data_IF_274750797006
#
_entry.id   IF_274750797006
#
_cell.length_a   1.000
_cell.length_b   1.000
_cell.length_c   1.000
_cell.angle_alpha   90.00
_cell.angle_beta   90.00
_cell.angle_gamma   90.00
#
_symmetry.space_group_name_H-M   'P 1'
#
loop_
_entity.id
_entity.type
_entity.pdbx_description
1 polymer ?
#
# COMPACT_ATOMS: atom_id res chain seq x y z
N UNK A 1 11.34 9.24 -15.76
CA UNK A 1 10.75 8.25 -16.39
C UNK A 1 9.73 7.47 -16.05
N UNK A 2 8.92 6.74 -17.16
CA UNK A 2 7.94 6.84 -17.54
C UNK A 2 7.31 5.91 -16.32
N UNK A 3 6.03 5.98 -15.92
CA UNK A 3 5.39 4.79 -15.13
C UNK A 3 4.66 4.16 -16.60
N UNK A 4 5.46 2.81 -16.91
CA UNK A 4 4.61 2.19 -18.58
C UNK A 4 3.23 1.56 -17.83
N UNK A 5 2.29 2.53 -17.87
CA UNK A 5 1.01 2.42 -17.62
C UNK A 5 -0.15 2.49 -19.34
N UNK A 6 0.19 1.95 -19.73
CA UNK A 6 -0.14 1.99 -21.62
C UNK A 6 -1.04 0.54 -21.19
N UNK A 7 -2.40 1.13 -21.93
CA UNK A 7 -3.36 0.67 -22.37
C UNK A 7 -4.32 1.26 -21.77
N UNK A 8 -6.09 1.12 -22.25
CA UNK A 8 -7.11 1.69 -21.98
C UNK A 8 -7.78 0.56 -20.58
N UNK A 9 -8.17 1.17 -19.65
CA UNK A 9 -8.22 0.26 -18.39
C UNK A 9 -9.07 -0.51 -18.40
N UNK A 10 -8.72 -1.63 -18.51
CA UNK A 10 -9.28 -3.11 -17.58
C UNK A 10 -8.91 -3.21 -16.46
N UNK A 11 -9.62 -2.84 -15.33
CA UNK A 11 -9.24 -3.61 -14.00
C UNK A 11 -10.25 -4.23 -14.01
N UNK A 12 -9.33 -5.04 -13.11
CA UNK A 12 -9.74 -5.87 -11.63
C UNK A 12 -8.84 -5.58 -10.75
N UNK A 13 -9.42 -4.49 -9.96
CA UNK A 13 -8.47 -5.08 -8.38
C UNK A 13 -9.00 -6.58 -8.49
N UNK A 14 -7.85 -6.66 -7.80
CA UNK A 14 -8.44 -8.32 -7.02
C UNK A 14 -9.28 -7.89 -6.36
N UNK A 15 -10.45 -8.05 -6.48
CA UNK A 15 -11.74 -8.83 -5.75
C UNK A 15 -11.24 -10.11 -5.13
N UNK A 16 -10.91 -9.92 -3.53
CA UNK A 16 -10.71 -11.52 -3.60
C UNK A 16 -11.34 -12.58 -4.89
N UNK A 17 -10.59 -13.72 -5.11
CA UNK A 17 -11.13 -14.96 -5.51
C UNK A 17 -12.48 -14.60 -5.21
N UNK A 18 -13.34 -14.47 -5.63
CA UNK A 18 -14.84 -15.50 -6.22
C UNK A 18 -14.99 -16.45 -5.12
N UNK A 19 -14.99 -15.98 -3.75
CA UNK A 19 -15.20 -17.33 -2.78
C UNK A 19 -16.92 -17.21 -2.84
N UNK A 20 -17.36 -18.80 -3.10
CA UNK A 20 -18.74 -18.61 -3.26
C UNK A 20 -19.41 -17.97 -2.98
N UNK A 21 -19.97 -17.31 -3.74
CA UNK A 21 -20.65 -16.17 -4.31
C UNK A 21 -21.74 -16.11 -2.65
N UNK A 22 -21.14 -15.34 -1.35
CA UNK A 22 -22.06 -15.06 -0.39
C UNK A 22 -23.31 -14.13 -1.25
N UNK A 23 -24.35 -14.82 -1.44
CA UNK A 23 -25.73 -14.00 -1.79
C UNK A 23 -25.77 -12.82 -0.45
N UNK A 24 -25.52 -11.85 -0.81
CA UNK A 24 -26.09 -10.66 -0.08
C UNK A 24 -25.55 -9.14 -0.40
N UNK A 25 -26.34 -8.27 0.51
CA UNK A 25 -25.52 -7.09 -0.04
C UNK A 25 -24.08 -6.64 0.84
N UNK A 26 -23.86 -5.30 0.70
CA UNK A 26 -22.69 -5.20 1.69
C UNK A 26 -22.97 -4.75 3.28
N UNK A 27 -24.56 -4.52 3.16
CA UNK A 27 -25.15 -4.54 4.49
C UNK A 27 -25.35 -6.00 4.96
N UNK A 28 -25.40 -7.13 4.71
CA UNK A 28 -25.76 -8.42 5.42
C UNK A 28 -24.27 -8.87 5.57
N UNK A 29 -23.07 -8.57 4.49
CA UNK A 29 -21.81 -8.54 4.70
C UNK A 29 -21.14 -7.50 6.42
N UNK A 30 -21.73 -6.48 6.48
CA UNK A 30 -21.36 -6.05 7.62
C UNK A 30 -21.81 -6.48 8.74
N UNK A 31 -23.50 -7.00 8.87
CA UNK A 31 -24.09 -7.71 9.79
C UNK A 31 -23.45 -8.73 9.80
N UNK A 32 -23.29 -9.68 9.49
CA UNK A 32 -22.51 -10.72 10.06
C UNK A 32 -20.84 -10.57 10.72
N UNK A 33 -20.22 -9.57 9.98
CA UNK A 33 -19.03 -9.16 10.74
C UNK A 33 -18.85 -8.19 11.60
N UNK A 34 -19.87 -7.36 12.06
CA UNK A 34 -20.27 -6.80 13.34
C UNK A 34 -20.93 -7.98 14.61
N UNK A 35 -21.63 -8.71 13.80
CA UNK A 35 -22.24 -9.58 14.81
C UNK A 35 -21.03 -10.80 15.23
N UNK A 36 -20.32 -11.02 14.67
CA UNK A 36 -18.77 -12.18 15.09
C UNK A 36 -17.90 -10.72 15.85
N UNK A 37 -18.01 -9.69 15.78
CA UNK A 37 -17.65 -8.82 16.92
C UNK A 37 -18.17 -8.47 18.04
N UNK A 38 -19.46 -8.43 17.68
CA UNK A 38 -20.40 -8.69 19.18
C UNK A 38 -20.19 -9.71 20.02
N UNK A 39 -20.17 -10.82 19.14
CA UNK A 39 -20.13 -12.65 20.23
C UNK A 39 -18.48 -11.99 20.46
N UNK A 40 -18.04 -11.36 20.28
CA UNK A 40 -16.10 -11.38 20.87
C UNK A 40 -16.54 -10.15 21.95
N UNK A 41 -17.63 -9.59 22.22
CA UNK A 41 -17.46 -8.74 23.37
C UNK A 41 -17.58 -7.51 23.19
N UNK A 42 -16.79 -7.29 21.22
CA UNK A 42 -16.45 -5.78 20.74
C UNK A 42 -17.81 -4.89 20.33
N UNK A 43 -17.78 -3.75 21.54
CA UNK A 43 -19.13 -2.50 21.72
C UNK A 43 -18.64 -2.09 19.60
N UNK A 44 -19.48 -1.95 18.92
CA UNK A 44 -18.95 -1.09 17.42
C UNK A 44 -20.47 -0.91 16.36
N UNK A 45 -20.01 -0.02 15.80
CA UNK A 45 -21.08 -0.20 14.78
C UNK A 45 -20.27 0.35 13.60
N UNK A 46 -20.96 0.58 12.22
CA UNK A 46 -20.60 0.96 11.14
C UNK A 46 -20.35 2.43 11.02
N UNK A 47 -20.96 3.34 11.53
CA UNK A 47 -21.45 4.67 11.99
C UNK A 47 -20.45 5.06 12.56
N UNK A 48 -20.13 4.59 14.18
CA UNK A 48 -19.22 4.32 14.78
C UNK A 48 -17.27 4.73 14.34
N UNK A 49 -16.98 3.39 13.02
CA UNK A 49 -15.88 2.97 12.32
C UNK A 49 -15.89 4.34 11.25
N UNK A 50 -16.71 4.65 10.44
CA UNK A 50 -16.69 5.45 9.68
C UNK A 50 -17.00 6.89 9.41
N UNK A 51 -17.47 7.27 10.87
CA UNK A 51 -17.59 8.81 11.50
C UNK A 51 -15.49 8.87 12.07
N UNK A 52 -14.81 7.74 12.11
CA UNK A 52 -13.49 7.96 13.07
C UNK A 52 -12.63 7.56 11.78
N UNK A 53 -12.67 6.98 11.23
CA UNK A 53 -11.80 6.48 10.34
C UNK A 53 -11.95 6.60 8.40
N UNK A 54 -13.26 6.71 8.00
CA UNK A 54 -13.99 6.75 6.74
C UNK A 54 -14.18 5.47 6.25
N UNK A 55 -13.42 4.63 6.78
CA UNK A 55 -13.50 2.69 6.46
C UNK A 55 -15.19 2.65 6.24
N UNK A 56 -15.46 2.02 5.32
CA UNK A 56 -16.36 1.70 4.80
C UNK A 56 -16.79 -0.50 4.76
N UNK A 57 -15.39 -0.35 4.01
CA UNK A 57 -15.36 -2.07 3.64
C UNK A 57 -14.00 -2.24 3.76
N UNK A 58 -14.12 -3.57 4.28
CA UNK A 58 -12.20 -4.15 4.15
C UNK A 58 -12.57 -5.78 3.30
N UNK A 59 -11.21 -6.33 3.07
CA UNK A 59 -10.78 -7.24 2.27
C UNK A 59 -10.31 -8.22 3.29
N UNK A 60 -10.96 -9.56 3.69
CA UNK A 60 -9.92 -10.48 4.07
C UNK A 60 -9.72 -11.75 2.85
N UNK A 61 -8.32 -11.97 2.93
CA UNK A 61 -7.71 -12.77 1.87
C UNK A 61 -8.15 -14.59 2.42
N UNK A 62 -8.81 -15.69 1.96
CA UNK A 62 -9.06 -16.77 2.86
C UNK A 62 -7.86 -17.05 3.09
N UNK A 63 -7.21 -18.36 4.36
CA UNK A 63 -6.55 -18.57 4.93
C UNK A 63 -5.23 -19.08 4.07
N UNK A 64 -5.61 -19.99 2.76
CA UNK A 64 -4.59 -20.26 1.65
C UNK A 64 -3.99 -19.41 1.07
N UNK A 65 -4.74 -18.07 0.79
CA UNK A 65 -4.40 -17.23 0.06
C UNK A 65 -3.18 -16.27 0.71
N UNK A 66 -1.62 -16.33 -0.07
CA UNK A 66 -1.07 -15.71 0.95
C UNK A 66 -0.58 -13.64 0.21
N UNK A 67 0.59 -13.59 0.66
CA UNK A 67 0.84 -12.09 -0.08
C UNK A 67 1.13 -12.43 -1.55
N UNK A 68 1.71 -13.23 -2.19
CA UNK A 68 2.32 -13.86 -2.83
C UNK A 68 1.56 -13.94 -4.04
N UNK A 69 0.04 -14.52 -4.04
CA UNK A 69 -1.00 -14.91 -4.25
C UNK A 69 -1.86 -13.28 -5.13
N UNK A 70 -1.95 -12.51 -4.03
CA UNK A 70 -2.83 -11.42 -4.15
C UNK A 70 -1.62 -10.57 -5.19
N UNK A 71 -0.50 -10.52 -4.87
CA UNK A 71 0.55 -9.56 -5.53
C UNK A 71 0.88 -10.22 -7.17
N UNK A 72 0.50 -11.67 -7.26
CA UNK A 72 0.28 -12.14 -8.33
C UNK A 72 -0.79 -11.96 -9.46
N UNK A 73 -1.96 -11.81 -9.05
CA UNK A 73 -3.51 -10.75 -9.99
C UNK A 73 -2.96 -8.93 -10.16
N UNK A 74 -1.99 -8.37 -8.88
CA UNK A 74 -2.12 -6.99 -9.16
C UNK A 74 -0.89 -6.97 -10.18
N UNK A 75 0.41 -7.74 -10.41
CA UNK A 75 1.18 -8.09 -11.20
C UNK A 75 0.77 -8.11 -12.97
N UNK A 76 -0.08 -8.81 -12.99
CA UNK A 76 -0.74 -9.30 -14.66
C UNK A 76 -1.95 -8.07 -14.53
N UNK A 77 -1.91 -7.40 -14.08
CA UNK A 77 -3.26 -6.21 -14.20
C UNK A 77 -1.95 -5.01 -14.64
N UNK A 78 -1.06 -4.68 -13.73
CA UNK A 78 0.03 -4.15 -14.26
C UNK A 78 0.79 -4.59 -15.45
N UNK A 79 1.23 -5.54 -15.71
CA UNK A 79 1.74 -6.03 -17.27
C UNK A 79 0.84 -5.90 -18.40
N UNK A 80 -0.21 -5.95 -17.70
CA UNK A 80 -1.07 -5.44 -19.00
C UNK A 80 -1.51 -4.53 -19.62
N UNK A 81 -1.64 -3.56 -18.78
CA UNK A 81 -1.58 -2.47 -18.76
C UNK A 81 -0.54 -1.53 -19.06
N UNK A 82 0.84 -2.06 -19.18
CA UNK A 82 1.66 -2.12 -19.12
C UNK A 82 2.33 -2.21 -21.11
N UNK A 83 1.40 -2.96 -21.42
CA UNK A 83 1.64 -3.93 -22.53
C UNK A 83 3.00 -5.02 -22.35
N UNK A 84 3.52 -5.15 -21.57
CA UNK A 84 4.90 -5.48 -21.46
C UNK A 84 4.48 -7.33 -20.44
N UNK A 85 5.11 -8.33 -21.06
CA UNK A 85 5.40 -9.77 -20.24
C UNK A 85 5.83 -10.00 -19.40
N UNK A 86 5.98 -10.70 -18.99
CA UNK A 86 6.68 -11.48 -17.51
C UNK A 86 8.28 -11.80 -18.02
N UNK A 87 8.40 -12.25 -18.81
CA UNK A 87 10.09 -12.36 -19.61
C UNK A 87 10.96 -10.84 -19.63
N UNK A 88 9.86 -9.75 -20.05
CA UNK A 88 10.46 -8.38 -20.46
C UNK A 88 10.96 -7.53 -18.61
N UNK A 89 10.40 -8.18 -17.41
CA UNK A 89 10.65 -7.61 -16.56
C UNK A 89 12.11 -8.14 -16.26
N UNK A 90 13.02 -7.37 -15.82
CA UNK A 90 14.51 -7.77 -14.96
C UNK A 90 14.72 -7.03 -13.64
N UNK A 91 13.39 -6.98 -12.97
CA UNK A 91 13.69 -6.43 -11.35
C UNK A 91 12.23 -6.66 -10.85
N UNK A 92 12.20 -7.32 -9.54
CA UNK A 92 10.87 -7.78 -9.10
C UNK A 92 11.04 -7.31 -7.49
N UNK A 93 10.36 -6.46 -7.43
CA UNK A 93 10.56 -5.65 -5.86
C UNK A 93 9.02 -5.78 -5.03
N UNK A 94 8.62 -6.36 -3.86
CA UNK A 94 7.65 -6.47 -3.16
C UNK A 94 7.62 -5.55 -1.78
N UNK A 95 7.25 -4.92 -1.79
CA UNK A 95 7.01 -4.18 -0.45
C UNK A 95 5.53 -4.77 0.39
N UNK A 96 5.99 -5.58 1.29
CA UNK A 96 5.10 -6.19 2.11
C UNK A 96 6.23 -6.72 3.58
N UNK A 97 4.89 -6.39 4.71
CA UNK A 97 5.19 -6.98 6.31
C UNK A 97 4.60 -8.06 6.30
N UNK A 98 3.79 -8.74 5.56
CA UNK A 98 3.06 -9.97 6.11
C UNK A 98 3.63 -10.98 4.96
N UNK A 99 4.61 -11.22 5.15
CA UNK A 99 5.35 -12.19 3.62
C UNK A 99 4.54 -13.68 3.59
N UNK A 100 4.93 -14.36 2.84
CA UNK A 100 4.39 -15.90 2.73
C UNK A 100 4.91 -16.66 3.52
N UNK A 101 6.35 -16.82 3.85
CA UNK A 101 7.06 -17.23 4.53
C UNK A 101 8.56 -16.46 4.82
N UNK A 102 9.04 -16.99 5.84
CA UNK A 102 10.00 -16.38 6.38
C UNK A 102 11.67 -15.92 5.32
N UNK A 103 11.95 -17.21 4.99
CA UNK A 103 12.84 -16.85 3.61
C UNK A 103 12.24 -18.10 2.46
N UNK A 104 12.01 -18.15 1.19
CA UNK A 104 12.31 -17.32 0.38
C UNK A 104 11.42 -16.11 0.73
N UNK A 105 12.05 -14.85 -0.41
CA UNK A 105 11.29 -13.74 -0.13
C UNK A 105 9.71 -13.79 -0.87
N UNK A 106 8.84 -13.07 -0.64
CA UNK A 106 7.40 -13.10 -1.09
C UNK A 106 7.93 -12.13 -3.01
N UNK A 107 8.73 -12.04 -3.09
CA UNK A 107 9.25 -11.72 -4.64
C UNK A 107 9.71 -12.43 -4.97
N UNK A 108 10.39 -13.33 -4.55
CA UNK A 108 10.93 -14.90 -5.40
C UNK A 108 9.40 -15.75 -6.03
N UNK A 109 8.54 -15.50 -4.64
CA UNK A 109 7.60 -16.60 -5.02
C UNK A 109 6.97 -15.86 -6.22
N UNK A 110 6.45 -14.89 -6.03
CA UNK A 110 6.01 -14.31 -7.16
C UNK A 110 6.23 -14.00 -8.45
N UNK A 111 7.73 -14.11 -8.52
CA UNK A 111 8.63 -14.51 -9.72
C UNK A 111 8.38 -15.99 -10.50
N UNK A 112 8.21 -16.56 -9.32
CA UNK A 112 7.85 -18.16 -10.08
C UNK A 112 6.65 -18.38 -10.69
N UNK A 113 5.89 -17.57 -9.72
CA UNK A 113 4.20 -18.10 -10.70
C UNK A 113 4.01 -17.12 -11.11
N UNK A 114 4.63 -15.72 -11.27
CA UNK A 114 4.26 -15.12 -12.40
C UNK A 114 5.34 -15.60 -13.75
N UNK A 115 6.48 -16.53 -13.87
CA UNK A 115 6.97 -16.96 -14.78
C UNK A 115 8.03 -15.82 -15.35
N UNK A 116 8.76 -15.29 -14.66
CA UNK A 116 9.69 -13.58 -14.82
C UNK A 116 10.63 -14.20 -14.52
N UNK A 117 11.17 -15.66 -15.10
CA UNK A 117 12.60 -16.24 -14.33
C UNK A 117 13.82 -15.49 -14.57
N UNK A 118 14.66 -15.33 -13.72
CA UNK A 118 16.38 -15.02 -14.06
C UNK A 118 16.56 -13.42 -13.15
N UNK A 119 15.57 -13.23 -12.95
CA UNK A 119 15.72 -11.30 -12.73
C UNK A 119 15.75 -11.33 -11.10
N UNK A 120 16.30 -10.22 -10.20
CA UNK A 120 16.57 -9.88 -9.00
C UNK A 120 15.26 -9.87 -8.71
N UNK A 121 15.25 -10.40 -7.36
CA UNK A 121 13.65 -10.69 -6.90
C UNK A 121 13.55 -10.41 -5.60
N UNK A 122 13.24 -9.27 -4.56
CA UNK A 122 13.44 -9.49 -2.98
C UNK A 122 12.29 -8.27 -2.91
N UNK A 123 12.61 -8.43 -1.12
CA UNK A 123 11.15 -8.07 -0.67
C UNK A 123 11.56 -6.86 -0.07
N UNK A 124 11.08 -5.59 0.50
CA UNK A 124 11.31 -4.20 1.17
C UNK A 124 10.32 -4.30 2.52
N UNK A 125 10.44 -4.41 3.63
CA UNK A 125 9.71 -4.16 4.41
C UNK A 125 10.21 -2.44 5.15
N UNK A 126 8.87 -1.87 5.03
CA UNK A 126 9.02 -0.43 6.04
C UNK A 126 7.39 -0.21 5.88
N UNK A 127 6.42 -1.47 6.17
CA UNK A 127 4.82 -1.41 6.67
C UNK A 127 4.26 -0.57 5.82
N UNK A 128 3.94 0.27 6.27
CA UNK A 128 2.52 1.63 5.02
C UNK A 128 3.61 2.30 4.27
N UNK A 129 4.52 2.70 4.70
CA UNK A 129 5.53 3.32 3.59
C UNK A 129 6.41 2.41 2.77
N UNK A 130 6.17 1.07 2.44
CA UNK A 130 6.72 0.15 1.83
C UNK A 130 6.92 0.55 0.51
N UNK A 131 5.62 0.72 -0.07
CA UNK A 131 5.70 1.05 -1.22
C UNK A 131 6.48 1.80 -1.94
N UNK A 132 6.54 3.59 -1.10
CA UNK A 132 7.22 4.61 -1.57
C UNK A 132 8.57 4.21 -1.53
N UNK A 133 9.57 3.35 -0.46
CA UNK A 133 10.65 2.76 -0.22
C UNK A 133 10.34 1.72 -1.58
N UNK A 134 10.15 1.00 -2.41
CA UNK A 134 10.24 -0.10 -3.10
C UNK A 134 10.13 0.60 -4.33
N UNK A 135 9.38 1.70 -4.69
CA UNK A 135 9.60 2.86 -5.82
C UNK A 135 10.99 3.22 -5.62
N UNK A 136 11.30 4.08 -4.76
CA UNK A 136 12.31 4.68 -4.76
C UNK A 136 13.68 3.76 -4.76
N UNK A 137 13.76 2.69 -4.18
CA UNK A 137 14.81 1.64 -4.61
C UNK A 137 14.85 0.68 -6.16
N UNK A 138 13.79 1.12 -6.53
CA UNK A 138 13.24 0.36 -8.21
C UNK A 138 13.94 1.59 -8.91
N UNK A 139 13.74 2.66 -8.66
CA UNK A 139 13.89 3.91 -9.34
C UNK A 139 15.42 4.25 -9.55
N UNK A 140 16.34 4.07 -8.34
CA UNK A 140 17.74 4.03 -8.21
C UNK A 140 18.12 3.14 -8.73
N UNK A 141 17.98 2.13 -9.07
CA UNK A 141 18.19 0.41 -9.51
C UNK A 141 18.45 1.24 -11.31
N UNK A 142 16.92 1.65 -11.49
CA UNK A 142 17.09 2.03 -12.76
C UNK A 142 18.09 3.10 -13.42
N UNK A 143 17.74 3.70 -12.47
CA UNK A 143 19.14 5.37 -12.62
C UNK A 143 20.54 4.63 -12.73
N UNK A 144 20.69 3.81 -11.91
CA UNK A 144 22.23 3.16 -11.89
C UNK A 144 22.72 2.61 -13.24
N UNK A 145 21.43 2.12 -13.98
CA UNK A 145 21.67 0.97 -14.99
C UNK A 145 21.50 -0.63 -14.92
N UNK A 146 21.49 -0.71 -13.31
CA UNK A 146 21.28 -2.30 -12.84
C UNK A 146 19.59 -2.66 -13.50
N UNK A 147 19.03 -2.17 -13.92
CA UNK A 147 17.48 -2.33 -14.44
C UNK A 147 17.12 -2.25 -15.52
N UNK A 148 16.19 -2.09 -16.24
CA UNK A 148 15.82 -1.42 -17.11
C UNK A 148 14.24 -1.00 -17.25
N UNK A 149 13.59 -2.33 -16.66
CA UNK A 149 12.05 -2.44 -16.36
C UNK A 149 12.19 -3.26 -15.06
N UNK A 150 11.12 -2.51 -14.09
CA UNK A 150 11.21 -3.02 -12.43
C UNK A 150 9.68 -3.30 -12.77
N UNK A 151 9.30 -4.70 -11.90
CA UNK A 151 7.57 -4.61 -11.36
C UNK A 151 7.93 -4.35 -9.92
N UNK A 152 7.51 -3.27 -9.34
CA UNK A 152 6.92 -2.86 -8.17
C UNK A 152 5.53 -3.26 -7.25
N UNK A 153 5.54 -4.09 -6.26
CA UNK A 153 4.27 -4.69 -6.04
C UNK A 153 4.47 -4.12 -4.64
N UNK A 154 3.07 -3.70 -3.68
CA UNK A 154 2.21 -3.86 -2.20
C UNK A 154 1.73 -4.62 -2.70
N UNK A 155 1.89 -5.93 -1.29
CA UNK A 155 1.17 -6.76 -1.16
C UNK A 155 0.77 -7.36 0.50
N UNK A 156 0.05 -7.54 1.09
CA UNK A 156 -0.38 -7.53 2.45
C UNK A 156 -1.53 -8.30 2.65
N UNK A 157 -1.22 -9.54 3.77
CA UNK A 157 -2.16 -10.30 4.13
C UNK A 157 -2.67 -9.78 6.05
N UNK A 158 -2.93 -8.42 5.80
CA UNK A 158 -2.85 -7.85 7.68
C UNK A 158 -3.80 -8.82 8.49
N UNK A 159 -4.69 -9.30 8.48
CA UNK A 159 -6.32 -9.90 8.27
C UNK A 159 -5.60 -10.94 9.42
N UNK A 160 -3.36 -11.45 9.03
CA UNK A 160 -3.24 -12.69 9.70
C UNK A 160 -2.56 -12.44 11.30
N UNK A 161 -2.20 -10.81 11.42
CA UNK A 161 -1.71 -10.35 12.64
C UNK A 161 -2.45 -9.47 13.02
N UNK A 162 -3.60 -9.93 12.96
CA UNK A 162 -5.14 -8.61 13.84
C UNK A 162 -5.00 -9.16 14.92
N UNK A 163 -5.50 -9.07 16.23
CA UNK A 163 -6.29 -9.50 17.63
C UNK A 163 -7.61 -8.85 16.95
N UNK A 164 -8.71 -9.85 16.80
CA UNK A 164 -10.05 -9.84 16.45
C UNK A 164 -11.03 -9.38 17.73
N UNK A 165 -10.08 -9.19 18.78
CA UNK A 165 -10.62 -8.83 20.21
C UNK A 165 -10.07 -7.32 20.23
N UNK A 166 -9.01 -6.91 19.75
CA UNK A 166 -8.93 -5.25 19.87
C UNK A 166 -9.98 -4.51 18.95
N UNK A 167 -10.53 -3.88 19.32
CA UNK A 167 -11.61 -2.98 18.41
C UNK A 167 -10.49 -1.98 17.88
N UNK A 168 -9.43 -1.62 18.42
CA UNK A 168 -8.52 -0.29 17.91
C UNK A 168 -7.52 -0.21 16.65
N UNK A 169 -7.54 -1.90 16.20
CA UNK A 169 -6.97 -2.45 14.86
C UNK A 169 -7.85 -3.22 14.13
N UNK A 170 -8.38 -4.03 14.72
CA UNK A 170 -9.15 -4.74 13.70
C UNK A 170 -10.19 -4.08 13.15
N UNK A 171 -10.55 -3.18 13.52
CA UNK A 171 -11.86 -2.30 12.31
C UNK A 171 -11.09 -1.46 11.21
N UNK A 172 -9.54 -1.71 11.47
CA UNK A 172 -9.16 -0.57 10.02
C UNK A 172 -8.01 -1.67 8.98
N UNK A 173 -7.77 -2.06 9.28
CA UNK A 173 -6.67 -3.27 8.39
C UNK A 173 -7.29 -4.24 7.80
N UNK A 174 -7.28 -4.13 6.15
CA UNK A 174 -7.39 -5.29 5.61
C UNK A 174 -6.56 -5.33 4.55
N UNK A 175 -6.48 -6.57 3.97
CA UNK A 175 -5.60 -7.27 2.59
C UNK A 175 -5.98 -6.69 1.71
N UNK A 176 -5.00 -6.75 0.76
CA UNK A 176 -4.80 -6.01 -0.70
C UNK A 176 -3.50 -6.00 -1.82
N UNK A 177 -3.64 -6.28 -2.72
CA UNK A 177 -2.63 -5.52 -3.13
C UNK A 177 -2.64 -4.81 -4.36
N UNK A 178 -1.22 -4.16 -4.76
CA UNK A 178 -1.59 -3.28 -5.82
C UNK A 178 -0.05 -3.41 -6.72
N UNK A 179 0.03 -2.91 -7.65
CA UNK A 179 1.54 -3.02 -8.51
C UNK A 179 1.47 -2.08 -9.71
N UNK A 180 2.46 -1.59 -9.80
CA UNK A 180 3.14 -0.78 -10.69
C UNK A 180 4.20 -1.35 -11.80
N UNK A 181 4.61 -1.01 -13.10
CA UNK A 181 5.62 -1.59 -13.98
C UNK A 181 6.29 0.02 -14.24
N UNK A 182 7.62 0.11 -13.76
CA UNK A 182 8.65 1.07 -13.92
C UNK A 182 9.32 0.73 -15.34
N UNK A 183 9.96 1.58 -16.07
CA UNK A 183 10.56 1.55 -17.37
C UNK A 183 11.57 2.78 -17.30
N UNK A 184 12.90 2.60 -17.52
CA UNK A 184 13.54 3.51 -17.81
C UNK A 184 13.50 4.44 -19.21
N UNK A 185 13.31 4.86 -18.90
CA UNK A 185 13.01 6.24 -20.21
C UNK A 185 13.94 7.78 -20.25
N UNK A 186 13.96 8.71 -21.53
CA UNK A 186 14.67 9.80 -21.30
C UNK A 186 13.93 10.84 -20.48
N UNK A 187 12.66 10.61 -20.79
CA UNK A 187 11.77 12.17 -20.00
C UNK A 187 11.22 11.30 -18.55
N UNK A 188 11.66 12.61 -17.79
CA UNK A 188 11.50 11.65 -15.92
C UNK A 188 10.15 11.54 -15.81
N UNK A 189 10.09 10.50 -15.02
CA UNK A 189 8.57 10.15 -14.61
C UNK A 189 8.49 10.58 -12.98
N UNK A 190 9.36 9.55 -12.40
CA UNK A 190 10.33 9.83 -11.24
C UNK A 190 10.92 11.07 -10.75
N UNK A 191 10.30 12.42 -10.47
CA UNK A 191 11.30 13.58 -9.86
C UNK A 191 11.81 13.43 -8.98
N UNK A 192 11.57 13.02 -7.75
CA UNK A 192 12.58 13.20 -6.58
C UNK A 192 11.69 12.28 -5.46
N UNK A 193 12.51 11.61 -4.47
CA UNK A 193 12.13 10.95 -3.34
C UNK A 193 13.02 11.35 -1.92
N UNK A 194 11.71 10.71 -0.77
CA UNK A 194 12.65 11.56 0.45
C UNK A 194 12.23 10.77 1.51
N UNK A 195 12.84 9.56 1.92
CA UNK A 195 12.79 8.10 2.86
C UNK A 195 13.57 8.76 4.04
N UNK A 196 13.12 8.22 5.29
CA UNK A 196 12.71 8.53 6.85
C UNK A 196 12.94 7.44 7.34
N UNK A 197 13.75 7.05 8.30
CA UNK A 197 13.05 5.98 9.51
C UNK A 197 13.71 6.74 10.91
N UNK A 198 12.49 6.44 12.20
CA UNK A 198 12.70 6.88 13.46
C UNK A 198 12.90 5.91 14.36
N UNK A 199 13.72 4.93 14.67
CA UNK A 199 13.67 3.82 15.37
C UNK A 199 13.41 3.69 16.62
N UNK A 200 13.48 4.87 17.19
CA UNK A 200 13.43 5.09 18.70
C UNK A 200 11.38 4.90 18.81
N UNK A 201 10.83 4.93 17.85
CA UNK A 201 8.91 4.80 18.24
C UNK A 201 8.32 3.28 17.32
N UNK A 202 10.27 2.19 17.61
CA UNK A 202 9.63 1.22 16.91
C UNK A 202 8.24 0.41 18.17
N UNK A 203 8.01 1.05 19.17
CA UNK A 203 7.02 0.67 20.33
C UNK A 203 5.25 1.02 19.72
N UNK A 204 4.95 2.06 19.06
CA UNK A 204 4.04 2.66 18.47
C UNK A 204 3.26 1.87 17.74
N UNK A 205 3.97 0.94 17.07
CA UNK A 205 3.16 0.46 15.67
C UNK A 205 3.86 -0.96 15.32
N UNK A 206 4.19 -2.27 15.76
CA UNK A 206 4.88 -3.06 15.47
C UNK A 206 3.74 -4.75 16.42
N UNK A 207 4.32 -5.51 15.50
CA UNK A 207 4.36 -7.17 15.90
C UNK A 207 5.52 -7.72 16.43
N UNK A 208 5.14 -7.60 17.78
CA UNK A 208 6.96 -7.95 18.75
C UNK A 208 7.27 -9.59 18.21
N UNK A 209 6.18 -10.49 17.40
CA UNK A 209 6.57 -11.99 17.79
C UNK A 209 7.70 -12.37 16.40
N UNK A 210 8.53 -13.25 17.21
CA UNK A 210 9.44 -13.87 16.07
C UNK A 210 9.38 -15.26 16.23
N UNK A 211 10.07 -16.31 14.95
CA UNK A 211 10.34 -17.16 15.06
C UNK A 211 11.87 -17.43 16.13
N UNK A 212 11.84 -18.25 16.47
CA UNK A 212 12.92 -18.99 17.26
C UNK A 212 12.72 -20.62 17.79
N UNK A 213 13.52 -21.38 17.41
CA UNK A 213 13.90 -22.58 17.56
C UNK A 213 12.44 -23.84 17.06
N UNK A 214 11.80 -23.15 16.14
CA UNK A 214 10.56 -24.19 15.58
C UNK A 214 8.89 -23.37 15.63
N UNK A 215 9.04 -22.56 16.48
CA UNK A 215 8.17 -21.74 17.73
C UNK A 215 7.90 -20.94 17.39
N UNK A 216 7.11 -19.79 17.41
CA UNK A 216 6.78 -18.08 17.72
C UNK A 216 6.72 -17.66 19.05
N UNK A 217 7.98 -16.91 19.19
CA UNK A 217 7.87 -16.21 20.27
C UNK A 217 7.79 -14.74 20.99
N UNK A 218 7.32 -14.22 21.57
CA UNK A 218 6.73 -13.02 21.82
C UNK A 218 4.97 -12.76 21.02
N UNK A 219 4.48 -11.75 21.49
CA UNK A 219 3.18 -11.50 20.75
C UNK A 219 3.04 -11.50 19.29
N UNK A 220 2.75 -12.29 18.37
CA UNK A 220 2.64 -12.43 16.91
C UNK A 220 1.13 -11.80 16.57
N UNK A 221 0.45 -10.80 17.16
CA UNK A 221 -0.64 -10.28 17.24
C UNK A 221 0.08 -8.39 16.60
N UNK A 222 -0.77 -7.53 15.65
CA UNK A 222 -0.34 -6.27 16.17
C UNK A 222 -0.82 -5.53 17.39
N UNK A 223 0.08 -4.31 17.37
CA UNK A 223 -0.08 -3.60 18.56
C UNK A 223 0.08 -2.17 18.13
N UNK A 224 -0.48 -1.45 18.15
CA UNK A 224 -1.11 0.43 18.07
C UNK A 224 -0.91 0.90 19.10
N UNK A 225 -0.70 2.22 19.23
CA UNK A 225 -1.10 3.25 19.70
C UNK A 225 -1.50 3.87 18.71
N UNK A 226 -2.60 4.47 18.40
CA UNK A 226 -2.88 4.77 17.21
C UNK A 226 -2.98 6.33 17.64
N UNK A 227 -2.63 7.23 18.82
CA UNK A 227 -2.80 8.57 19.16
C UNK A 227 -1.46 9.00 18.81
N UNK A 228 -0.39 8.21 19.38
CA UNK A 228 1.48 8.57 18.96
C UNK A 228 1.43 8.23 17.59
N UNK A 229 0.80 7.64 17.01
CA UNK A 229 0.89 7.10 14.98
C UNK A 229 0.68 8.51 14.61
N UNK A 230 -0.88 9.01 15.21
CA UNK A 230 -1.44 10.04 14.27
C UNK A 230 -0.61 11.17 14.30
N UNK A 231 -0.31 11.29 15.71
CA UNK A 231 0.62 12.69 16.37
C UNK A 231 1.86 13.20 15.45
N UNK A 232 2.59 11.63 15.22
CA UNK A 232 3.96 11.83 14.22
C UNK A 232 3.30 11.35 12.95
N UNK A 233 2.57 10.75 12.02
CA UNK A 233 2.22 10.73 10.65
C UNK A 233 2.25 12.22 10.55
N UNK A 234 1.44 13.00 10.56
CA UNK A 234 0.79 14.51 10.45
C UNK A 234 1.79 15.49 9.79
N UNK A 235 3.01 15.06 11.03
CA UNK A 235 4.06 15.97 11.01
C UNK A 235 5.05 15.50 9.74
N UNK A 236 5.88 14.19 10.39
CA UNK A 236 6.58 13.63 9.37
C UNK A 236 6.14 13.65 7.59
N UNK A 237 4.58 13.64 7.25
CA UNK A 237 4.30 13.86 6.09
C UNK A 237 4.42 14.70 5.34
N UNK A 238 4.56 15.89 6.37
CA UNK A 238 4.03 17.19 5.87
C UNK A 238 5.61 17.48 5.35
N UNK A 239 6.57 17.03 6.14
CA UNK A 239 7.94 17.49 5.88
C UNK A 239 8.53 16.64 4.54
N UNK A 240 8.01 15.09 4.47
CA UNK A 240 8.82 14.17 3.41
C UNK A 240 7.91 15.11 1.99
N UNK A 241 7.02 15.64 1.76
CA UNK A 241 6.04 16.33 1.16
C UNK A 241 6.86 17.40 0.32
N UNK A 242 7.53 18.35 1.68
CA UNK A 242 8.03 19.90 0.90
C UNK A 242 9.69 19.28 0.78
N UNK A 243 10.11 18.35 1.11
CA UNK A 243 11.28 17.36 0.61
C UNK A 243 11.55 17.28 -0.83
N UNK A 244 10.42 16.41 -1.42
CA UNK A 244 10.48 16.18 -2.53
C UNK A 244 9.94 17.34 -3.47
N UNK A 245 9.58 18.07 -3.31
CA UNK A 245 8.37 19.60 -3.82
C UNK A 245 10.23 20.11 -3.82
N UNK A 246 10.90 20.54 -2.50
CA UNK A 246 12.04 21.16 -2.90
C UNK A 246 13.26 20.28 -3.72
N UNK A 247 13.20 19.09 -3.28
CA UNK A 247 14.31 18.90 -4.64
C UNK A 247 13.77 18.71 -6.20
N UNK A 248 12.52 18.82 -6.35
CA UNK A 248 12.19 19.23 -8.34
C UNK A 248 11.78 20.21 -8.27
N UNK A 249 12.03 21.47 -7.13
CA UNK A 249 11.64 22.90 -7.80
C UNK A 249 10.51 22.94 -8.04
N UNK A 250 9.53 22.47 -7.19
CA UNK A 250 7.75 22.42 -7.20
C UNK A 250 7.62 22.66 -6.23
N UNK A 251 6.09 23.52 -6.36
CA UNK A 251 5.05 24.25 -5.18
C UNK A 251 4.23 23.17 -5.12
N UNK A 252 3.90 22.96 -3.65
CA UNK A 252 2.52 22.31 -3.28
C UNK A 252 1.04 22.62 -4.30
N UNK A 253 1.21 24.30 -5.30
CA UNK A 253 0.00 24.43 -5.84
C UNK A 253 0.04 23.86 -7.46
N UNK A 254 1.14 23.19 -7.80
CA UNK A 254 2.13 22.47 -9.21
C UNK A 254 1.30 20.42 -8.69
N UNK A 255 1.34 20.08 -7.53
CA UNK A 255 0.66 18.94 -7.55
C UNK A 255 -0.96 19.30 -7.72
N UNK A 256 -1.20 18.03 -8.90
CA UNK A 256 -2.55 17.79 -9.54
C UNK A 256 -3.50 16.75 -8.35
N UNK A 257 -2.64 15.41 -8.00
CA UNK A 257 -3.09 14.73 -7.13
C UNK A 257 -2.30 14.42 -6.12
N UNK A 258 -2.66 14.49 -4.87
CA UNK A 258 -2.25 13.53 -3.32
C UNK A 258 -2.70 12.21 -3.18
N UNK A 259 -1.71 10.97 -3.45
CA UNK A 259 -2.19 9.97 -3.11
C UNK A 259 -1.35 9.32 -2.46
N UNK A 260 -1.78 9.91 -1.20
CA UNK A 260 -1.47 9.05 0.52
C UNK A 260 -1.73 7.45 0.92
N UNK A 261 -0.88 7.18 1.67
CA UNK A 261 -1.69 5.93 2.37
C UNK A 261 -2.59 5.86 2.71
N UNK A 262 -3.13 5.36 2.95
CA UNK A 262 -4.77 5.13 2.95
C UNK A 262 -5.02 4.55 4.37
N UNK A 263 -4.05 5.28 5.41
CA UNK A 263 -4.16 4.63 6.83
C UNK A 263 -5.87 5.34 7.45
N UNK A 264 -6.68 6.49 7.19
CA UNK A 264 -7.47 7.02 7.99
C UNK A 264 -8.09 8.23 7.38
N UNK A 265 -8.97 8.56 6.76
CA UNK A 265 -9.41 9.67 6.81
C UNK A 265 -8.79 11.02 7.38
N UNK A 266 -8.94 11.07 8.52
CA UNK A 266 -8.33 12.18 9.53
C UNK A 266 -7.09 12.57 9.39
N UNK A 267 -6.01 11.61 9.35
CA UNK A 267 -4.78 11.60 8.92
C UNK A 267 -4.49 12.39 7.23
N UNK A 268 -5.55 11.32 6.47
CA UNK A 268 -5.44 12.26 4.95
C UNK A 268 -6.01 13.09 5.10
N UNK A 269 -6.71 13.82 5.31
CA UNK A 269 -7.24 15.29 5.62
C UNK A 269 -6.39 16.73 6.36
N UNK A 270 -5.61 15.98 7.45
CA UNK A 270 -5.01 17.29 8.44
C UNK A 270 -3.65 16.65 7.12
N UNK A 271 -2.70 16.00 6.72
CA UNK A 271 -1.92 16.27 5.48
C UNK A 271 -2.43 17.76 4.02
N UNK A 272 -3.53 17.24 4.20
CA UNK A 272 -3.92 17.85 2.63
C UNK A 272 -4.06 19.34 2.99
N UNK A 273 -4.36 19.80 4.53
CA UNK A 273 -4.63 20.90 4.63
C UNK A 273 -3.21 21.35 5.22
N UNK A 274 -2.05 20.78 5.75
CA UNK A 274 -0.89 21.43 5.85
C UNK A 274 -0.20 21.45 4.50
N UNK A 275 -0.63 20.99 3.30
CA UNK A 275 0.38 21.00 2.14
C UNK A 275 -0.77 22.28 1.04
N UNK A 276 -1.80 22.67 2.22
CA UNK A 276 -2.79 23.88 1.75
C UNK A 276 -3.34 22.88 0.06
N UNK A 277 -3.82 21.59 0.27
CA UNK A 277 -4.70 20.98 -0.96
C UNK A 277 -5.86 20.88 -0.56
N UNK A 278 -6.62 21.32 -1.53
CA UNK A 278 -8.36 20.49 -1.41
C UNK A 278 -8.09 19.59 -0.95
N UNK A 279 -8.65 18.95 -0.63
CA UNK A 279 -9.83 17.42 -0.08
C UNK A 279 -10.09 16.86 -2.20
N UNK A 280 -10.45 17.56 -2.57
CA UNK A 280 -10.70 17.21 -4.08
C UNK A 280 -9.23 16.72 -4.96
N UNK A 281 -8.42 17.44 -4.71
CA UNK A 281 -6.89 16.77 -5.08
C UNK A 281 -6.51 15.79 -4.45
N UNK A 282 -7.12 15.19 -3.81
CA UNK A 282 -6.64 14.00 -2.76
C UNK A 282 -6.94 12.61 -3.13
N UNK A 283 -6.75 11.53 -3.46
CA UNK A 283 -7.16 10.39 -3.92
C UNK A 283 -7.48 9.57 -2.39
N UNK A 284 -8.91 9.43 -2.18
CA UNK A 284 -9.59 8.59 -1.23
C UNK A 284 -10.33 6.91 -1.63
N UNK A 285 -9.15 5.95 -1.25
CA UNK A 285 -10.20 4.78 -1.32
C UNK A 285 -10.08 4.01 -0.08
N UNK A 286 -10.13 4.60 1.12
CA UNK A 286 -10.27 3.80 2.39
C UNK A 286 -11.38 3.52 3.20
N UNK A 287 -12.68 4.32 2.19
CA UNK A 287 -13.73 3.48 2.41
C UNK A 287 -13.88 2.27 1.64
N UNK A 288 -13.20 1.90 0.75
CA UNK A 288 -13.43 0.67 -0.55
C UNK A 288 -12.75 -0.13 0.30
N UNK A 289 -11.39 -0.13 0.64
CA UNK A 289 -10.01 -0.99 1.09
C UNK A 289 -9.75 -1.16 2.53
N UNK A 290 -10.01 0.03 3.42
CA UNK A 290 -9.60 0.24 4.45
C UNK A 290 -8.07 0.20 4.27
N UNK A 291 -7.19 0.23 5.60
CA UNK A 291 -6.22 0.31 5.61
C UNK A 291 -5.71 -1.17 4.99
N UNK A 292 -4.97 -1.45 4.17
CA UNK A 292 -4.05 -2.23 3.54
C UNK A 292 -2.51 -2.14 3.24
N UNK A 293 -1.83 -1.03 4.23
CA UNK A 293 -0.63 -1.09 4.66
C UNK A 293 -0.01 -0.98 3.01
N UNK A 294 1.33 -1.48 3.02
CA UNK A 294 1.56 -1.15 1.45
C UNK A 294 0.86 -1.45 0.50
N UNK A 295 0.20 -2.09 0.30
CA UNK A 295 -0.86 -2.17 -0.69
C UNK A 295 -1.82 -0.45 -1.05
N UNK A 296 -2.14 0.02 -0.28
CA UNK A 296 -3.22 1.32 -0.03
C UNK A 296 -2.57 2.50 -1.37
N UNK A 297 -1.11 2.02 -1.30
CA UNK A 297 -1.10 3.61 -2.37
C UNK A 297 -1.18 3.03 -3.73
N UNK A 298 -0.24 1.96 -3.92
CA UNK A 298 -0.86 1.60 -5.51
C UNK A 298 -2.45 0.90 -5.74
N UNK A 299 -3.08 0.73 -4.97
CA UNK A 299 -4.42 0.32 -4.88
C UNK A 299 -5.38 1.78 -5.34
N UNK A 300 -4.94 2.37 -4.37
CA UNK A 300 -5.33 4.29 -4.45
C UNK A 300 -5.22 4.89 -6.31
N UNK A 301 -3.76 4.59 -6.74
CA UNK A 301 -3.31 4.88 -7.69
C UNK A 301 -4.17 4.55 -8.92
N UNK A 302 -4.35 2.92 -8.59
CA UNK A 302 -4.98 2.06 -9.97
C UNK A 302 -6.48 2.56 -9.86
N UNK A 303 -7.14 2.77 -8.66
CA UNK A 303 -8.53 3.27 -8.62
C UNK A 303 -8.56 4.55 -9.18
N UNK A 304 -8.15 5.33 -9.07
CA UNK A 304 -7.40 6.95 -9.62
C UNK A 304 -7.93 6.64 -11.30
N UNK A 305 -6.54 5.83 -11.62
CA UNK A 305 -6.21 5.59 -12.94
C UNK A 305 -7.83 5.48 -13.82
N UNK A 306 -7.44 3.87 -13.43
CA UNK A 306 -9.13 3.30 -13.92
C UNK A 306 -9.80 4.63 -13.93
N UNK A 307 -10.38 5.33 -12.81
CA UNK A 307 -11.85 5.85 -12.64
C UNK A 307 -11.80 7.18 -13.67
N UNK A 308 -10.21 7.40 -14.66
CA UNK A 308 -10.13 8.13 -14.96
C UNK A 308 -9.68 10.04 -14.59
N UNK A 309 -9.98 9.82 -13.07
CA UNK A 309 -9.11 10.66 -11.99
C UNK A 309 -7.84 11.21 -12.46
N UNK A 310 -6.87 10.21 -12.20
CA UNK A 310 -5.64 10.50 -13.19
C UNK A 310 -5.30 10.76 -14.34
N UNK A 311 -4.78 11.42 -15.14
CA UNK A 311 -4.01 11.38 -16.49
C UNK A 311 -2.73 11.97 -16.45
N UNK A 312 -2.42 11.43 -17.64
CA UNK A 312 -1.31 11.07 -18.24
C UNK A 312 -1.07 12.70 -18.30
N UNK A 313 0.82 13.18 -17.83
CA UNK A 313 0.96 14.50 -17.21
C UNK A 313 0.65 15.08 -16.28
N UNK A 314 -0.32 14.35 -15.41
CA UNK A 314 -0.46 14.46 -13.79
C UNK A 314 1.04 15.11 -13.00
N UNK A 315 0.76 15.60 -12.45
CA UNK A 315 2.06 15.33 -11.29
C UNK A 315 1.12 15.09 -9.77
N UNK A 316 1.71 13.76 -9.58
CA UNK A 316 1.27 13.37 -8.24
C UNK A 316 2.28 13.39 -7.31
N UNK A 317 1.90 13.33 -5.98
CA UNK A 317 2.79 13.16 -4.74
C UNK A 317 2.06 11.72 -4.01
N UNK A 318 2.80 11.16 -3.96
CA UNK A 318 2.47 9.81 -3.04
C UNK A 318 3.07 10.00 -1.65
N UNK A 319 3.06 9.50 -0.82
CA UNK A 319 2.72 9.30 0.17
C UNK A 319 2.95 8.39 1.53
N UNK A 320 3.79 7.52 2.60
CA UNK A 320 3.63 6.60 2.89
C UNK A 320 3.97 6.78 4.46
N UNK A 321 3.28 6.11 5.23
CA UNK A 321 3.88 6.21 6.80
C UNK A 321 3.59 4.86 7.89
N UNK A 322 4.07 4.86 8.20
CA UNK A 322 4.51 3.04 8.98
C UNK A 322 4.68 2.64 9.74
N UNK A 323 5.13 1.51 10.47
CA UNK A 323 5.63 1.02 11.58
C UNK A 323 7.19 0.94 11.27
N UNK A 324 8.06 1.14 12.53
CA UNK A 324 9.46 1.43 12.86
C UNK A 324 9.53 2.67 13.57
N UNK A 325 9.76 3.66 13.35
CA UNK A 325 8.56 4.34 12.56
C UNK A 325 9.39 4.88 11.14
N UNK A 326 8.74 4.63 9.74
CA UNK A 326 9.47 4.72 8.80
C UNK A 326 8.29 5.80 7.93
N UNK A 327 8.63 6.98 7.23
CA UNK A 327 7.93 7.58 6.14
C UNK A 327 8.56 7.68 5.08
N UNK A 328 7.86 8.31 3.89
CA UNK A 328 8.46 8.93 2.77
C UNK A 328 7.31 9.65 1.72
N UNK A 329 8.24 10.17 1.03
CA UNK A 329 7.45 10.98 -0.10
C UNK A 329 8.03 10.17 -1.48
N UNK A 330 7.45 10.28 -2.64
CA UNK A 330 8.09 10.08 -3.91
C UNK A 330 6.95 11.33 -4.86
N UNK A 331 7.78 11.95 -5.66
CA UNK A 331 6.87 13.22 -6.56
C UNK A 331 7.29 12.58 -8.22
N UNK A 332 6.18 12.07 -8.81
CA UNK A 332 6.08 11.75 -10.11
C UNK A 332 5.61 12.90 -11.08
N UNK A 333 5.99 12.38 -12.39
CA UNK A 333 4.81 12.86 -13.49
C UNK A 333 4.07 11.12 -13.94
N UNK A 334 3.20 11.31 -14.36
CA UNK A 334 2.52 10.38 -14.36
C UNK A 334 2.07 10.22 -15.96
#
# INVERSE_FOLDING_TARGET
RDLGLSGEPTVDAVTPSESPAHEGTLEDAWRRYSGELAQRGIETSDEWIVERTGIRARHFADPEVGSSDLGLEAARNALEAAGVQPQDIDLIIVATSTPDMVFPSTACILQNKLGANGCPAFDVQAVCSGFVYALSVADAMIQSGAASRALVVGAEVFSRILDFNDRTTCVLFGDGAGAVVLEASETPGILSSDLHADGKHVGILCVPGHVSGGAVLGDPLLKMDGQAVFKLAVGVLESAARAVLEKAGKRESDIDWLIPHQANIRIMQSTARKLRLPMSKVVVTVDQHGNTSAASIPLALDTAVRSGQVKRGDLLMLEGVGGGFTWGAVLLNY
#
